data_IF_423420686477
#
_entry.id   IF_423420686477
#
_cell.length_a   1.000
_cell.length_b   1.000
_cell.length_c   1.000
_cell.angle_alpha   90.00
_cell.angle_beta   90.00
_cell.angle_gamma   90.00
#
_symmetry.space_group_name_H-M   'P 1'
#
loop_
_entity.id
_entity.type
_entity.pdbx_description
1 polymer ?
#
# COMPACT_ATOMS: atom_id res chain seq x y z
N UNK A 1 22.13 1.51 45.22
CA UNK A 1 20.49 2.14 45.31
C UNK A 1 20.28 2.83 43.97
N UNK A 2 20.69 1.97 42.65
CA UNK A 2 20.49 2.36 41.32
C UNK A 2 20.52 1.11 40.84
N UNK A 3 19.05 0.78 40.97
CA UNK A 3 18.59 -0.21 39.99
C UNK A 3 17.60 -0.24 38.78
N UNK A 4 17.36 0.99 39.34
CA UNK A 4 16.51 1.87 38.47
C UNK A 4 16.30 1.88 36.75
N UNK A 5 17.83 1.37 36.40
CA UNK A 5 18.29 1.29 34.22
C UNK A 5 18.68 0.53 34.35
N UNK A 6 19.28 -0.77 35.08
CA UNK A 6 18.99 -2.07 34.33
C UNK A 6 18.06 -2.85 34.24
N UNK A 7 18.05 -2.41 32.67
CA UNK A 7 16.78 -2.77 31.69
C UNK A 7 17.89 -3.73 31.37
N UNK A 8 17.77 -4.82 31.60
CA UNK A 8 18.64 -5.93 30.66
C UNK A 8 18.54 -5.70 29.22
N UNK A 9 20.10 -6.07 28.58
CA UNK A 9 19.61 -5.65 26.94
C UNK A 9 18.46 -6.38 26.34
N UNK A 10 17.21 -7.12 26.64
CA UNK A 10 15.94 -7.41 26.22
C UNK A 10 15.59 -6.77 24.46
N UNK A 11 15.97 -6.99 23.48
CA UNK A 11 15.28 -6.41 22.27
C UNK A 11 13.90 -5.73 22.47
N UNK A 12 13.06 -6.67 23.05
CA UNK A 12 11.71 -7.07 23.66
C UNK A 12 11.36 -5.57 24.29
N UNK A 13 11.77 -5.31 25.86
CA UNK A 13 12.01 -4.43 26.50
C UNK A 13 11.79 -3.40 26.34
N UNK A 14 13.37 -2.94 25.25
CA UNK A 14 13.50 -1.86 24.75
C UNK A 14 12.76 -1.14 23.40
N UNK A 15 12.10 -2.56 23.02
CA UNK A 15 11.34 -1.61 21.74
C UNK A 15 10.13 -1.23 21.89
N UNK A 16 9.36 -2.02 23.31
CA UNK A 16 8.34 -1.47 23.66
C UNK A 16 8.54 -0.15 24.12
N UNK A 17 9.38 0.04 25.04
CA UNK A 17 9.69 1.52 25.49
C UNK A 17 9.73 2.27 24.57
N UNK A 18 10.52 2.44 23.75
CA UNK A 18 10.52 3.09 22.57
C UNK A 18 9.39 3.56 22.20
N UNK A 19 8.75 2.43 21.61
CA UNK A 19 7.21 3.12 21.49
C UNK A 19 6.29 4.02 22.16
N UNK A 20 6.08 3.53 23.61
CA UNK A 20 5.72 3.86 24.14
C UNK A 20 6.04 5.58 24.61
N UNK A 21 7.40 5.84 24.19
CA UNK A 21 8.15 7.11 24.41
C UNK A 21 7.64 7.50 23.00
N UNK A 22 7.95 7.34 22.17
CA UNK A 22 7.43 7.55 20.38
C UNK A 22 5.89 8.32 20.86
N UNK A 23 5.15 7.31 21.44
CA UNK A 23 3.70 7.53 21.35
C UNK A 23 3.69 8.45 22.18
N UNK A 24 4.19 8.95 23.29
CA UNK A 24 3.55 9.92 24.34
C UNK A 24 4.69 11.36 23.78
N UNK A 25 6.15 11.46 23.01
CA UNK A 25 6.61 12.23 23.08
C UNK A 25 6.03 12.94 21.69
N UNK A 26 5.08 12.40 20.40
CA UNK A 26 4.93 12.81 19.05
C UNK A 26 3.18 13.02 19.89
N UNK A 27 2.84 11.87 20.20
CA UNK A 27 1.21 12.06 20.26
C UNK A 27 0.70 13.22 21.20
N UNK A 28 1.78 12.96 22.63
CA UNK A 28 1.08 13.46 24.06
C UNK A 28 1.62 14.51 23.88
N UNK A 29 2.95 14.85 23.67
CA UNK A 29 3.56 16.21 23.22
C UNK A 29 3.35 17.22 22.81
N UNK A 30 2.66 16.42 21.44
CA UNK A 30 1.55 17.89 20.53
C UNK A 30 0.07 18.33 20.96
N UNK A 31 -0.33 16.86 22.24
CA UNK A 31 -1.54 17.06 22.32
C UNK A 31 -1.31 18.55 24.15
N UNK A 32 -0.07 18.44 24.83
CA UNK A 32 0.06 18.87 25.99
C UNK A 32 0.39 20.62 25.72
N UNK A 33 0.90 21.00 23.90
CA UNK A 33 1.15 22.09 23.66
C UNK A 33 -0.41 22.87 22.44
N UNK A 34 -0.76 21.83 22.14
CA UNK A 34 -2.17 22.46 21.79
C UNK A 34 -3.05 22.93 22.80
N UNK A 35 -2.88 21.01 23.95
CA UNK A 35 -4.22 21.58 24.85
C UNK A 35 -3.93 22.67 25.60
N UNK A 36 -3.16 23.37 25.77
CA UNK A 36 -2.92 24.56 26.96
C UNK A 36 -3.69 25.70 26.59
N UNK A 37 -3.81 25.83 25.11
CA UNK A 37 -4.36 26.72 24.05
C UNK A 37 -5.66 26.74 23.83
N UNK A 38 -6.40 25.52 23.10
CA UNK A 38 -7.14 25.27 23.24
C UNK A 38 -8.49 24.44 24.13
N UNK A 39 -7.54 23.88 25.30
CA UNK A 39 -8.42 23.23 26.23
C UNK A 39 -8.44 21.96 25.58
N UNK A 40 -9.02 20.82 26.93
CA UNK A 40 -8.38 19.51 26.68
C UNK A 40 -9.54 18.62 25.31
N UNK A 41 -10.44 19.13 25.48
CA UNK A 41 -11.56 18.28 24.63
C UNK A 41 -11.12 19.01 23.09
N UNK A 42 -10.98 19.95 22.78
CA UNK A 42 -10.59 21.04 21.70
C UNK A 42 -9.39 20.45 20.96
N UNK A 43 -8.35 20.46 21.93
CA UNK A 43 -6.90 19.95 21.66
C UNK A 43 -6.72 18.29 21.48
N UNK A 44 -7.49 17.89 21.73
CA UNK A 44 -7.88 16.27 21.27
C UNK A 44 -8.01 15.83 20.31
N UNK A 45 -9.41 16.14 19.95
CA UNK A 45 -9.65 16.32 18.66
C UNK A 45 -8.87 16.85 17.48
N UNK A 46 -8.25 17.97 17.76
CA UNK A 46 -6.90 18.95 16.75
C UNK A 46 -6.04 17.82 16.73
N UNK A 47 -5.47 17.47 17.80
CA UNK A 47 -4.07 16.48 17.46
C UNK A 47 -4.55 14.89 16.98
N UNK A 48 -5.68 14.31 17.16
CA UNK A 48 -5.96 13.23 16.19
C UNK A 48 -6.57 13.49 14.81
N UNK A 49 -6.83 14.71 14.55
CA UNK A 49 -6.94 15.13 13.06
C UNK A 49 -5.89 15.49 12.35
N UNK A 50 -4.82 15.66 13.31
CA UNK A 50 -3.43 16.06 12.68
C UNK A 50 -2.45 14.60 12.81
N UNK A 51 -2.93 13.99 13.79
CA UNK A 51 -2.22 11.98 13.10
C UNK A 51 -2.68 11.96 12.02
N UNK A 52 -4.31 11.65 11.82
CA UNK A 52 -4.87 10.67 10.84
C UNK A 52 -4.65 11.63 9.75
N UNK A 53 -4.55 12.92 9.56
CA UNK A 53 -4.14 13.59 8.14
C UNK A 53 -2.53 13.41 7.55
N UNK A 54 -1.84 13.29 8.54
CA UNK A 54 -0.10 12.90 8.84
C UNK A 54 0.14 11.54 8.34
N UNK A 55 -1.11 10.73 8.83
CA UNK A 55 -1.04 9.11 8.26
C UNK A 55 -1.67 8.77 6.96
N UNK A 56 -2.83 9.70 6.55
CA UNK A 56 -3.16 10.13 4.78
C UNK A 56 -2.15 10.38 4.27
N UNK A 57 -1.50 11.33 4.72
CA UNK A 57 -0.25 11.86 3.30
C UNK A 57 1.04 10.42 3.41
N UNK A 58 1.50 10.18 4.71
CA UNK A 58 2.37 9.05 5.00
C UNK A 58 1.96 7.74 3.90
N UNK A 59 0.62 7.30 3.78
CA UNK A 59 -0.07 6.70 3.26
C UNK A 59 -0.02 6.88 2.04
N UNK A 60 -0.49 7.75 1.45
CA UNK A 60 -0.13 8.31 0.10
C UNK A 60 1.21 8.16 -0.86
N UNK A 61 2.17 8.56 -0.14
CA UNK A 61 3.81 8.48 -0.20
C UNK A 61 4.15 6.84 -0.19
N UNK A 62 3.51 6.12 0.83
CA UNK A 62 4.22 4.65 0.45
C UNK A 62 3.15 3.98 -0.48
N UNK A 63 2.22 4.19 -0.54
CA UNK A 63 1.27 4.00 -2.03
C UNK A 63 2.06 3.98 -3.18
N UNK A 64 2.23 5.29 -3.26
CA UNK A 64 2.83 6.14 -4.88
C UNK A 64 4.05 5.39 -5.12
N UNK A 65 5.08 5.16 -4.23
CA UNK A 65 6.51 4.77 -4.12
C UNK A 65 6.68 3.37 -3.83
N UNK A 66 5.52 2.94 -3.00
CA UNK A 66 5.71 1.47 -2.90
C UNK A 66 7.02 1.19 -1.48
N UNK A 67 6.93 1.76 -0.96
CA UNK A 67 8.20 1.89 0.28
C UNK A 67 7.19 1.63 1.34
N UNK A 68 7.94 1.67 2.81
CA UNK A 68 7.13 1.03 4.06
C UNK A 68 6.48 -0.26 4.25
N UNK A 69 5.78 -0.27 5.02
CA UNK A 69 5.14 -1.42 4.99
C UNK A 69 4.24 -2.22 3.56
N UNK A 70 5.30 -3.23 2.33
CA UNK A 70 4.66 -3.75 1.67
C UNK A 70 4.39 -4.70 1.61
N UNK A 71 3.06 -5.21 0.56
CA UNK A 71 2.90 -6.55 0.72
C UNK A 71 3.50 -7.51 -0.38
N UNK A 72 3.44 -8.71 -0.41
CA UNK A 72 3.53 -9.50 -1.35
C UNK A 72 4.45 -9.39 -2.67
N UNK A 73 5.93 -9.06 -2.81
CA UNK A 73 6.48 -9.12 -4.04
C UNK A 73 6.46 -9.67 -5.33
N UNK A 74 6.26 -9.22 -6.36
CA UNK A 74 5.97 -10.11 -7.43
C UNK A 74 6.96 -11.20 -7.47
N UNK A 75 6.51 -12.42 -7.71
CA UNK A 75 7.87 -13.36 -8.07
C UNK A 75 7.04 -14.22 -9.00
N UNK A 76 8.45 -15.45 -9.41
CA UNK A 76 7.94 -16.22 -10.45
C UNK A 76 7.37 -17.05 -10.04
N UNK A 77 6.22 -18.05 -10.14
CA UNK A 77 6.15 -19.47 -9.58
C UNK A 77 5.92 -20.03 -10.59
N UNK A 78 6.27 -21.50 -10.21
CA UNK A 78 5.74 -22.44 -11.18
C UNK A 78 4.07 -22.91 -11.59
N UNK A 79 3.97 -22.64 -12.45
CA UNK A 79 2.75 -22.44 -13.21
C UNK A 79 2.46 -23.98 -13.58
N UNK A 80 1.23 -24.77 -13.00
CA UNK A 80 0.86 -26.06 -12.84
C UNK A 80 0.79 -26.25 -14.65
N UNK A 81 1.70 -26.90 -15.21
CA UNK A 81 1.62 -27.09 -16.68
C UNK A 81 0.24 -27.53 -17.43
N UNK A 82 -0.36 -26.66 -17.70
CA UNK A 82 -1.58 -26.05 -18.55
C UNK A 82 -1.54 -25.80 -19.71
N UNK A 83 -1.04 -27.28 -20.31
CA UNK A 83 -0.30 -27.21 -21.73
C UNK A 83 0.60 -26.97 -22.22
N UNK A 84 1.88 -27.83 -22.28
CA UNK A 84 2.75 -27.28 -22.95
C UNK A 84 2.22 -27.58 -24.63
N UNK A 85 2.34 -26.72 -25.03
CA UNK A 85 1.96 -26.08 -26.59
C UNK A 85 2.96 -27.12 -26.97
N UNK A 86 2.02 -28.16 -27.87
CA UNK A 86 2.36 -29.55 -29.01
C UNK A 86 2.33 -29.09 -30.06
N UNK A 87 1.42 -28.49 -30.78
CA UNK A 87 0.87 -28.14 -31.96
C UNK A 87 1.42 -26.65 -32.42
N UNK A 88 1.97 -26.96 -33.73
CA UNK A 88 2.71 -25.15 -34.28
C UNK A 88 1.34 -24.17 -34.41
N UNK A 89 -0.04 -24.97 -34.71
CA UNK A 89 -1.01 -24.17 -35.52
C UNK A 89 -1.27 -23.36 -33.78
N UNK A 90 -1.48 -23.37 -32.82
CA UNK A 90 -1.67 -22.94 -31.37
C UNK A 90 -0.71 -21.56 -31.35
N UNK A 91 0.52 -21.53 -31.99
CA UNK A 91 1.57 -20.48 -31.64
C UNK A 91 0.65 -19.43 -32.33
N UNK A 92 0.43 -19.98 -33.68
CA UNK A 92 -0.15 -18.70 -34.12
C UNK A 92 -1.27 -17.87 -34.04
N UNK A 93 -2.27 -18.82 -33.47
CA UNK A 93 -3.85 -18.71 -32.45
C UNK A 93 -2.84 -17.44 -31.44
N UNK A 94 -1.82 -17.89 -30.28
CA UNK A 94 -1.29 -17.28 -30.12
C UNK A 94 -0.76 -15.75 -29.82
N UNK A 95 -0.90 -15.76 -31.19
CA UNK A 95 0.23 -14.06 -31.71
C UNK A 95 1.88 -14.64 -31.35
N UNK A 96 2.08 -15.86 -31.16
CA UNK A 96 3.50 -15.68 -30.52
C UNK A 96 4.80 -16.11 -31.50
N UNK A 97 4.27 -16.29 -32.88
CA UNK A 97 4.72 -15.98 -34.55
C UNK A 97 4.22 -15.26 -34.81
N UNK A 98 5.16 -13.87 -35.76
CA UNK A 98 4.56 -13.06 -36.66
C UNK A 98 4.87 -13.47 -37.68
N UNK A 99 5.07 -15.08 -38.65
CA UNK A 99 4.65 -15.32 -39.67
C UNK A 99 3.87 -16.40 -39.89
N UNK A 100 3.09 -16.74 -40.30
CA UNK A 100 2.30 -17.40 -40.48
C UNK A 100 2.32 -19.05 -40.88
N UNK A 101 2.20 -20.54 -40.24
CA UNK A 101 3.30 -21.10 -40.77
C UNK A 101 2.25 -22.23 -41.53
N UNK A 102 1.01 -22.60 -41.23
CA UNK A 102 0.60 -23.80 -42.52
C UNK A 102 0.98 -25.18 -41.50
N UNK A 103 0.51 -26.20 -40.96
CA UNK A 103 1.37 -27.22 -40.53
C UNK A 103 0.94 -28.80 -41.39
N UNK A 104 2.09 -29.62 -41.50
CA UNK A 104 2.07 -30.27 -42.50
C UNK A 104 1.24 -31.80 -41.85
N UNK A 105 0.91 -31.61 -40.60
CA UNK A 105 0.58 -32.50 -40.05
C UNK A 105 1.55 -33.60 -39.50
N UNK A 106 2.94 -33.87 -39.92
CA UNK A 106 3.96 -34.35 -39.04
C UNK A 106 4.43 -33.27 -37.91
N UNK A 107 4.42 -34.08 -37.07
CA UNK A 107 4.77 -33.29 -35.57
C UNK A 107 6.18 -32.99 -35.68
N UNK A 108 6.96 -33.79 -36.39
CA UNK A 108 8.37 -33.91 -35.91
C UNK A 108 8.90 -32.81 -37.04
N UNK A 109 8.21 -32.94 -38.12
CA UNK A 109 8.66 -32.17 -39.19
C UNK A 109 8.26 -30.71 -38.57
N UNK A 110 6.83 -30.02 -38.23
CA UNK A 110 6.40 -29.11 -38.01
C UNK A 110 7.14 -28.28 -36.75
N UNK A 111 7.73 -29.03 -35.84
CA UNK A 111 8.59 -28.72 -35.02
C UNK A 111 9.33 -27.78 -35.18
N UNK A 112 10.17 -28.36 -35.87
CA UNK A 112 11.51 -28.68 -36.57
C UNK A 112 11.44 -27.03 -36.93
N UNK A 113 10.70 -26.42 -38.25
CA UNK A 113 10.25 -25.49 -39.13
C UNK A 113 9.73 -24.60 -38.01
N UNK A 114 8.84 -24.73 -37.16
CA UNK A 114 8.71 -23.90 -36.12
C UNK A 114 9.70 -23.23 -35.11
N UNK A 115 10.38 -24.04 -34.88
CA UNK A 115 11.80 -23.50 -34.17
C UNK A 115 12.50 -22.70 -35.21
N UNK A 116 12.19 -22.99 -36.73
CA UNK A 116 13.44 -22.34 -37.33
C UNK A 116 13.02 -20.84 -37.74
N UNK A 117 11.27 -20.59 -37.61
CA UNK A 117 10.67 -19.90 -37.68
C UNK A 117 10.81 -18.80 -36.43
N UNK A 118 10.61 -19.15 -35.86
CA UNK A 118 10.66 -18.27 -34.44
C UNK A 118 12.51 -17.74 -34.10
N UNK A 119 13.69 -18.58 -34.73
CA UNK A 119 14.85 -18.16 -34.31
C UNK A 119 14.98 -17.20 -35.53
N UNK A 120 14.07 -16.98 -36.71
CA UNK A 120 14.27 -15.92 -37.69
C UNK A 120 13.60 -14.83 -36.80
N UNK A 121 12.49 -14.85 -36.15
CA UNK A 121 12.28 -13.66 -35.12
C UNK A 121 12.75 -13.70 -34.34
N UNK A 122 13.92 -13.78 -33.56
CA UNK A 122 14.65 -13.40 -32.96
C UNK A 122 14.85 -14.39 -31.56
N UNK A 123 14.02 -15.46 -31.37
CA UNK A 123 14.06 -16.47 -30.52
C UNK A 123 15.53 -17.15 -30.36
N UNK A 124 15.22 -17.38 -29.34
CA UNK A 124 16.73 -17.95 -28.55
C UNK A 124 16.13 -19.30 -28.29
N UNK A 125 16.78 -20.39 -28.79
CA UNK A 125 16.70 -22.05 -28.69
C UNK A 125 17.52 -22.37 -27.62
N UNK A 126 16.80 -22.52 -26.68
CA UNK A 126 17.42 -23.40 -25.36
C UNK A 126 18.15 -25.15 -25.70
N UNK A 127 19.12 -24.82 -25.04
CA UNK A 127 19.89 -26.02 -25.16
C UNK A 127 18.77 -27.37 -24.52
N UNK A 128 18.58 -28.61 -24.73
CA UNK A 128 18.70 -29.70 -24.47
C UNK A 128 18.30 -30.53 -23.00
N UNK A 129 20.20 -30.04 -22.53
CA UNK A 129 20.19 -29.91 -21.00
C UNK A 129 20.00 -28.56 -19.81
N UNK A 130 18.98 -27.85 -20.80
CA UNK A 130 18.74 -26.77 -19.87
C UNK A 130 17.75 -27.13 -18.67
N UNK A 131 17.91 -27.27 -17.97
CA UNK A 131 16.72 -27.46 -16.58
C UNK A 131 15.44 -26.63 -16.83
N UNK A 132 15.71 -25.48 -17.10
CA UNK A 132 13.89 -25.00 -17.46
C UNK A 132 13.67 -24.88 -18.92
N UNK A 133 13.59 -25.69 -19.37
CA UNK A 133 13.37 -26.23 -21.11
C UNK A 133 12.10 -27.17 -20.23
N UNK A 134 10.61 -26.56 -21.00
CA UNK A 134 9.56 -27.09 -20.54
C UNK A 134 8.71 -26.70 -19.02
N UNK A 135 9.85 -25.68 -18.62
CA UNK A 135 9.21 -25.30 -17.36
C UNK A 135 8.12 -23.86 -17.45
N UNK A 136 6.79 -23.90 -17.91
CA UNK A 136 5.57 -23.00 -17.35
C UNK A 136 5.99 -22.11 -15.83
N UNK A 137 6.25 -21.09 -16.57
CA UNK A 137 6.31 -19.90 -14.91
C UNK A 137 5.23 -18.50 -15.24
N UNK A 138 4.49 -19.31 -14.12
CA UNK A 138 3.09 -17.65 -13.86
C UNK A 138 3.50 -16.93 -13.39
N UNK A 139 3.85 -15.53 -13.61
CA UNK A 139 3.90 -14.41 -13.48
C UNK A 139 2.59 -13.98 -12.31
N UNK A 140 2.99 -14.16 -10.66
CA UNK A 140 1.95 -13.58 -9.88
C UNK A 140 2.91 -12.27 -9.42
N UNK A 141 1.75 -11.11 -9.42
CA UNK A 141 1.57 -9.82 -9.50
C UNK A 141 1.98 -9.27 -8.32
N UNK A 142 1.93 -10.14 -7.18
CA UNK A 142 1.43 -10.23 -5.98
C UNK A 142 0.96 -8.82 -5.49
N UNK A 143 1.45 -8.28 -4.64
CA UNK A 143 0.27 -7.54 -3.59
C UNK A 143 1.22 -6.05 -3.03
N UNK A 144 2.39 -6.21 -3.49
CA UNK A 144 2.78 -5.11 -3.12
C UNK A 144 2.53 -3.66 -2.02
N UNK A 145 1.19 -3.23 -2.62
CA UNK A 145 0.79 -1.87 -2.82
C UNK A 145 -0.53 -2.06 -1.28
N UNK A 146 -1.16 -3.11 -1.23
CA UNK A 146 -2.27 -3.35 -0.91
C UNK A 146 -2.17 -2.70 0.70
N UNK A 147 -1.37 -3.14 1.73
CA UNK A 147 -1.06 -2.48 2.80
C UNK A 147 -1.02 -1.09 2.77
N UNK A 148 -0.12 -0.24 2.10
CA UNK A 148 -0.10 0.91 2.12
C UNK A 148 -1.78 1.46 2.05
N UNK A 149 -2.61 1.16 0.85
CA UNK A 149 -4.15 1.29 0.25
C UNK A 149 -4.32 1.49 1.87
N UNK A 150 -4.96 0.38 1.81
CA UNK A 150 -5.63 0.50 3.33
C UNK A 150 -5.18 1.14 4.82
N UNK A 151 -3.99 1.41 4.52
CA UNK A 151 -3.58 2.77 5.28
C UNK A 151 -3.91 3.85 5.05
N UNK A 152 -3.64 4.55 4.09
CA UNK A 152 -4.49 5.79 3.16
C UNK A 152 -5.96 5.80 3.35
N UNK A 153 -6.46 5.01 3.18
CA UNK A 153 -7.87 5.45 3.02
C UNK A 153 -8.54 5.14 4.15
N UNK A 154 -8.02 3.95 4.99
CA UNK A 154 -8.56 4.36 6.41
C UNK A 154 -8.09 5.59 7.27
N UNK A 155 -7.09 6.15 7.53
CA UNK A 155 -6.64 7.39 7.71
C UNK A 155 -7.45 8.88 7.27
N UNK A 156 -7.51 8.31 5.95
CA UNK A 156 -8.67 9.67 5.82
C UNK A 156 -9.88 9.71 5.54
N UNK A 157 -10.51 8.35 5.71
CA UNK A 157 -11.70 8.71 6.31
C UNK A 157 -11.83 9.38 7.52
N UNK A 158 -10.68 8.75 8.53
CA UNK A 158 -11.24 8.88 10.27
C UNK A 158 -10.62 10.49 9.92
N UNK A 159 -10.02 10.93 9.21
CA UNK A 159 -9.23 12.37 9.05
C UNK A 159 -10.65 13.35 8.46
N UNK A 160 -11.66 13.27 7.59
CA UNK A 160 -12.51 13.74 6.95
C UNK A 160 -13.56 13.69 7.85
N UNK A 161 -13.92 12.23 8.74
CA UNK A 161 -14.59 12.38 9.88
C UNK A 161 -14.80 13.55 11.04
N UNK A 162 -13.24 13.60 11.85
CA UNK A 162 -12.84 14.66 12.31
C UNK A 162 -12.48 16.27 12.16
N UNK A 163 -12.37 16.18 11.05
CA UNK A 163 -12.96 17.61 10.53
C UNK A 163 -13.99 18.19 10.28
N UNK A 164 -15.26 16.91 9.51
CA UNK A 164 -16.50 17.67 10.13
C UNK A 164 -16.57 17.70 11.34
N UNK A 165 -16.04 16.87 12.54
CA UNK A 165 -16.78 17.32 13.50
C UNK A 165 -16.14 18.44 14.53
N UNK A 166 -15.05 18.80 14.01
CA UNK A 166 -14.35 20.45 13.96
C UNK A 166 -14.99 21.00 13.56
N UNK A 167 -15.61 21.40 12.49
CA UNK A 167 -16.35 22.51 11.47
C UNK A 167 -17.57 22.38 12.32
N UNK A 168 -18.51 21.26 12.80
CA UNK A 168 -19.94 20.90 13.05
C UNK A 168 -19.89 21.82 14.59
N UNK A 169 -18.79 21.91 15.15
CA UNK A 169 -18.31 22.16 16.73
C UNK A 169 -17.81 23.84 16.36
N UNK A 170 -17.06 24.07 15.05
CA UNK A 170 -17.13 26.03 14.84
C UNK A 170 -18.33 26.22 14.81
N UNK A 171 -18.91 25.78 13.86
CA UNK A 171 -20.21 26.18 13.20
C UNK A 171 -21.31 26.50 15.01
N UNK A 172 -21.63 25.86 15.58
CA UNK A 172 -21.99 25.85 16.60
C UNK A 172 -21.93 26.61 17.55
N UNK A 173 -20.33 27.15 17.83
CA UNK A 173 -20.03 28.35 18.31
C UNK A 173 -20.33 29.65 18.56
N UNK A 174 -20.03 29.60 16.98
CA UNK A 174 -20.46 31.16 16.05
C UNK A 174 -21.81 31.55 16.55
N UNK A 175 -22.78 30.34 16.32
CA UNK A 175 -24.61 30.10 16.61
C UNK A 175 -24.48 31.04 17.79
N UNK A 176 -23.78 30.17 19.11
CA UNK A 176 -24.17 30.68 20.32
C UNK A 176 -23.48 32.00 20.90
N UNK A 177 -22.10 31.92 19.72
CA UNK A 177 -21.63 33.70 20.14
C UNK A 177 -22.26 34.86 19.87
N UNK A 178 -23.39 34.75 18.54
CA UNK A 178 -24.13 35.83 17.93
C UNK A 178 -25.62 35.29 19.02
N UNK A 179 -25.63 34.76 19.53
CA UNK A 179 -27.07 34.85 20.40
C UNK A 179 -26.60 35.85 21.58
N UNK A 180 -25.51 35.55 21.94
CA UNK A 180 -25.03 36.08 23.45
C UNK A 180 -24.77 37.65 22.90
N UNK A 181 -24.24 38.15 21.87
CA UNK A 181 -23.65 39.47 21.20
C UNK A 181 -25.18 39.91 21.65
N UNK A 182 -26.56 39.45 20.80
CA UNK A 182 -27.75 39.72 20.58
C UNK A 182 -28.74 40.18 21.51
N UNK A 183 -28.30 39.25 22.70
CA UNK A 183 -29.25 39.56 23.94
C UNK A 183 -28.62 40.29 24.85
N UNK A 184 -27.06 40.56 24.89
CA UNK A 184 -26.32 41.76 26.00
C UNK A 184 -26.86 42.81 24.72
N UNK A 185 -26.60 43.22 23.76
CA UNK A 185 -27.46 44.83 22.90
C UNK A 185 -28.70 44.78 23.91
N UNK A 186 -29.92 43.73 23.36
CA UNK A 186 -31.25 44.04 23.67
C UNK A 186 -31.23 44.27 25.12
N UNK A 187 -30.68 43.80 26.51
CA UNK A 187 -30.87 44.42 27.83
C UNK A 187 -29.96 45.60 27.65
N UNK A 188 -29.29 46.61 26.67
CA UNK A 188 -28.64 47.83 27.45
C UNK A 188 -29.50 48.63 26.49
N UNK A 189 -30.92 48.63 25.99
CA UNK A 189 -31.79 49.71 25.19
C UNK A 189 -33.07 49.68 26.05
#
# INVERSE_FOLDING_TARGET
MLSLLAVNFEPQLRGIIIVAIAVGVLIGGTYLVVGTNLGARLGFLVVLAGLFGWMAIMGSIWWTYGIGLKGREPSWQPGEPTTIVRSSDLLDDAEIMLTPMQPSGDAVADAAAASTALQSEGWLLLQESDPRRGQAMLRDLGSKRQPAIFITIGSLIIFLLLCRLLHVRDLRLRENLTADSGSRSSAKS
#
